data_IF_848618241859
#
_entry.id   IF_848618241859
#
_cell.length_a   1.000
_cell.length_b   1.000
_cell.length_c   1.000
_cell.angle_alpha   90.00
_cell.angle_beta   90.00
_cell.angle_gamma   90.00
#
_symmetry.space_group_name_H-M   'P 1'
#
loop_
_entity.id
_entity.type
_entity.pdbx_description
1 polymer ?
#
# COMPACT_ATOMS: atom_id res chain seq x y z
N UNK A 1 7.10 20.70 21.71
CA UNK A 1 6.52 19.85 20.43
C UNK A 1 5.69 18.62 20.26
N UNK A 2 4.51 18.41 19.78
CA UNK A 2 3.93 17.80 20.11
C UNK A 2 4.01 16.51 18.92
N UNK A 3 4.10 15.13 19.30
CA UNK A 3 3.90 14.12 18.37
C UNK A 3 2.31 13.43 18.39
N UNK A 4 1.96 13.98 16.85
CA UNK A 4 0.46 13.46 16.95
C UNK A 4 0.50 11.57 16.15
N UNK A 5 -0.30 11.20 16.65
CA UNK A 5 -0.53 9.27 15.88
C UNK A 5 -2.35 9.31 15.15
N UNK A 6 -2.14 9.28 14.08
CA UNK A 6 -3.13 8.81 13.24
C UNK A 6 -3.97 7.32 12.49
N UNK A 7 -4.71 7.11 13.34
CA UNK A 7 -4.75 5.52 13.16
C UNK A 7 -6.03 5.40 11.61
N UNK A 8 -5.35 5.29 10.00
CA UNK A 8 -5.97 5.19 9.01
C UNK A 8 -6.07 3.85 8.61
N UNK A 9 -5.97 2.90 9.43
CA UNK A 9 -6.31 1.34 9.07
C UNK A 9 -5.39 0.15 10.39
N UNK A 10 -5.67 -0.82 10.04
CA UNK A 10 -5.23 -1.70 11.19
C UNK A 10 -6.09 -1.63 12.18
N UNK A 11 -7.25 -0.93 12.56
CA UNK A 11 -8.12 -0.73 13.92
C UNK A 11 -9.52 -0.95 13.53
N UNK A 12 -9.84 -1.91 14.95
CA UNK A 12 -11.02 -2.56 14.63
C UNK A 12 -10.83 -4.07 13.31
N UNK A 13 -9.76 -4.18 13.00
CA UNK A 13 -9.79 -4.94 11.61
C UNK A 13 -8.32 -5.97 11.49
N UNK A 14 -7.73 -6.55 11.47
CA UNK A 14 -6.52 -7.13 11.35
C UNK A 14 -5.65 -6.83 10.16
N UNK A 15 -6.56 -6.28 9.32
CA UNK A 15 -5.55 -5.59 7.92
C UNK A 15 -5.91 -4.65 7.33
N UNK A 16 -4.81 -3.71 6.17
CA UNK A 16 -5.22 -2.48 6.02
C UNK A 16 -3.88 -1.81 7.52
N UNK A 17 -3.13 -2.42 8.06
CA UNK A 17 -1.87 -1.77 9.08
C UNK A 17 -1.31 -0.28 7.90
N UNK A 18 -1.85 0.99 8.37
CA UNK A 18 -1.04 2.25 8.27
C UNK A 18 -1.78 3.10 9.35
N UNK A 19 -0.72 3.68 9.88
CA UNK A 19 -0.61 4.64 10.94
C UNK A 19 0.26 6.00 10.46
N UNK A 20 -0.19 7.04 10.26
CA UNK A 20 0.50 8.58 10.10
C UNK A 20 1.16 8.77 11.73
N UNK A 21 2.28 9.28 11.34
CA UNK A 21 3.24 9.99 12.34
C UNK A 21 3.31 10.95 12.21
N UNK A 22 2.73 12.40 13.08
CA UNK A 22 3.17 13.95 13.06
C UNK A 22 4.07 14.32 13.76
N UNK A 23 5.27 14.42 13.77
CA UNK A 23 6.32 15.31 14.60
C UNK A 23 7.06 16.20 13.86
N UNK A 24 7.28 17.54 14.75
CA UNK A 24 8.02 18.43 14.21
C UNK A 24 7.66 19.17 12.89
N UNK A 25 6.67 18.73 11.92
CA UNK A 25 6.68 19.04 10.41
C UNK A 25 6.64 18.25 9.18
N UNK A 26 7.58 16.84 10.25
CA UNK A 26 7.25 15.69 9.65
C UNK A 26 5.78 15.03 9.31
N UNK A 27 5.63 13.82 8.29
CA UNK A 27 4.48 12.77 8.79
C UNK A 27 5.03 11.71 8.12
N UNK A 28 5.41 10.99 8.80
CA UNK A 28 6.00 9.31 8.70
C UNK A 28 4.71 8.25 8.53
N UNK A 29 4.40 7.38 7.95
CA UNK A 29 3.68 6.35 7.72
C UNK A 29 4.31 5.37 8.09
N UNK A 30 3.89 4.80 9.24
CA UNK A 30 4.04 2.86 9.31
C UNK A 30 2.82 2.24 8.38
N UNK A 31 3.50 1.01 8.03
CA UNK A 31 3.07 0.55 7.43
C UNK A 31 2.19 0.77 5.95
N UNK A 32 2.07 0.22 4.92
CA UNK A 32 1.19 0.49 3.80
C UNK A 32 0.42 -0.51 3.37
N UNK A 33 -0.54 -0.92 4.45
CA UNK A 33 -1.29 -2.19 4.14
C UNK A 33 -2.57 -2.33 3.17
N UNK A 34 -2.54 -3.14 2.34
CA UNK A 34 -4.35 -3.59 1.68
C UNK A 34 -4.82 -3.87 3.19
N UNK A 35 -6.17 -3.27 2.90
CA UNK A 35 -7.46 -4.55 3.53
C UNK A 35 -7.86 -5.24 2.77
N UNK A 36 -7.60 -6.82 3.55
CA UNK A 36 -7.96 -7.99 2.68
C UNK A 36 -9.02 -8.44 3.36
N UNK A 37 -9.81 -10.02 3.05
CA UNK A 37 -10.27 -10.56 3.44
C UNK A 37 -11.90 -10.17 3.11
N UNK A 38 -12.61 -9.87 4.13
CA UNK A 38 -14.28 -9.63 3.61
C UNK A 38 -14.16 -8.56 2.74
N UNK A 39 -15.06 -8.58 1.60
CA UNK A 39 -15.51 -7.52 0.62
C UNK A 39 -15.85 -6.00 0.94
N UNK A 40 -16.23 -5.63 2.21
CA UNK A 40 -16.48 -4.67 2.90
C UNK A 40 -15.11 -3.86 3.04
N UNK A 41 -14.24 -4.89 3.06
CA UNK A 41 -12.85 -4.55 3.96
C UNK A 41 -11.94 -4.08 3.11
N UNK A 42 -12.45 -4.83 1.63
CA UNK A 42 -11.39 -4.89 0.43
C UNK A 42 -11.82 -3.70 -0.56
N UNK A 43 -13.49 -3.11 -0.12
CA UNK A 43 -13.72 -1.68 -0.65
C UNK A 43 -13.02 -0.53 -0.19
N UNK A 44 -12.51 -0.63 1.16
CA UNK A 44 -11.66 0.94 1.76
C UNK A 44 -10.62 1.37 0.97
N UNK A 45 -9.85 -0.11 0.03
CA UNK A 45 -8.59 0.46 -0.32
C UNK A 45 -8.64 0.79 -1.82
N UNK A 46 -10.07 1.59 -2.10
CA UNK A 46 -10.67 2.63 -3.21
C UNK A 46 -10.64 3.52 -2.53
N UNK A 47 -11.12 4.21 -1.26
CA UNK A 47 -11.25 5.06 -0.85
C UNK A 47 -9.98 6.16 -0.99
N UNK A 48 -10.01 7.59 -1.04
CA UNK A 48 -8.42 7.82 -0.88
C UNK A 48 -8.10 7.92 1.04
N UNK A 49 -6.68 7.83 0.51
CA UNK A 49 -6.83 8.24 1.93
C UNK A 49 -7.05 10.06 1.97
N UNK A 50 -6.86 10.26 4.00
CA UNK A 50 -6.95 11.90 4.46
C UNK A 50 -6.10 12.19 4.24
N UNK A 51 -5.23 11.83 3.50
CA UNK A 51 -3.71 12.97 3.61
C UNK A 51 -3.24 12.81 1.73
N UNK A 52 -2.68 13.75 1.77
CA UNK A 52 -2.59 14.04 0.21
C UNK A 52 -0.77 13.06 0.03
N UNK A 53 -0.85 12.09 -0.95
CA UNK A 53 0.25 11.19 -0.55
C UNK A 53 1.61 11.77 -0.82
N UNK A 54 1.56 13.02 -1.53
CA UNK A 54 2.69 14.10 -1.57
C UNK A 54 3.54 14.76 -0.50
N UNK A 55 2.43 14.60 0.33
CA UNK A 55 3.02 15.32 1.95
C UNK A 55 3.13 14.06 3.02
N UNK A 56 3.32 12.79 2.27
CA UNK A 56 3.85 12.29 3.33
C UNK A 56 5.93 12.06 3.02
N UNK A 57 6.27 12.35 4.01
CA UNK A 57 7.70 12.11 4.11
C UNK A 57 8.80 10.80 3.59
N UNK A 58 8.03 9.94 4.71
CA UNK A 58 8.61 8.55 4.50
C UNK A 58 7.85 7.41 4.95
N UNK A 59 7.90 6.15 4.58
CA UNK A 59 7.52 5.34 5.18
C UNK A 59 8.18 4.30 5.72
N UNK A 60 7.48 4.07 7.05
CA UNK A 60 8.70 2.43 7.85
C UNK A 60 7.56 1.44 7.48
N UNK A 61 8.43 0.46 6.50
CA UNK A 61 7.80 -0.62 6.34
C UNK A 61 8.18 -1.56 7.64
N UNK A 62 7.16 -2.51 8.60
CA UNK A 62 8.22 -3.41 9.43
C UNK A 62 8.00 -4.75 9.02
N UNK A 63 7.37 -5.02 7.71
CA UNK A 63 7.24 -6.48 7.36
C UNK A 63 6.71 -6.55 5.95
N UNK A 64 7.15 -7.85 5.21
CA UNK A 64 6.73 -7.78 3.92
C UNK A 64 5.07 -8.40 3.29
N UNK A 65 4.28 -8.39 4.07
CA UNK A 65 2.94 -9.44 4.45
C UNK A 65 1.75 -7.90 3.70
N UNK A 66 1.32 -8.20 3.21
CA UNK A 66 0.24 -7.15 2.05
C UNK A 66 -0.72 -6.52 2.93
N UNK A 67 -1.08 -7.14 3.88
CA UNK A 67 -1.76 -5.87 4.98
C UNK A 67 -1.29 -5.03 5.80
N UNK A 68 0.56 -5.02 5.27
CA UNK A 68 1.13 -4.20 5.84
C UNK A 68 2.04 -3.19 4.53
N UNK A 69 2.10 -3.96 3.36
CA UNK A 69 2.96 -3.28 2.66
C UNK A 69 2.15 -3.30 1.30
N UNK A 70 1.04 -3.81 0.77
CA UNK A 70 0.31 -4.23 -0.52
C UNK A 70 -0.12 -2.92 -1.23
N UNK A 71 -0.38 -1.72 -0.50
CA UNK A 71 -0.79 -0.65 -0.73
C UNK A 71 0.27 0.21 -0.99
N UNK A 72 1.52 -0.01 -1.00
CA UNK A 72 2.75 0.86 -1.31
C UNK A 72 2.31 1.31 -2.82
N UNK A 73 2.35 0.32 -4.13
CA UNK A 73 1.93 0.82 -5.59
C UNK A 73 0.86 1.40 -5.56
N UNK A 74 -0.03 1.59 -4.84
CA UNK A 74 -1.10 2.54 -5.17
C UNK A 74 -0.80 3.76 -4.90
N UNK A 75 -0.05 3.77 -3.39
CA UNK A 75 0.81 4.77 -2.50
C UNK A 75 1.38 6.18 -3.60
N UNK A 76 1.79 5.04 -3.61
CA UNK A 76 3.01 5.86 -5.16
C UNK A 76 2.60 6.14 -6.26
N UNK A 77 1.51 5.10 -7.11
CA UNK A 77 0.90 5.51 -8.22
C UNK A 77 0.19 7.10 -8.01
N UNK A 78 -0.70 7.37 -6.62
CA UNK A 78 -1.19 8.97 -6.16
C UNK A 78 -0.43 9.69 -5.67
N UNK A 79 0.75 10.17 -5.93
CA UNK A 79 1.85 10.72 -5.81
C UNK A 79 2.74 10.85 -4.55
N UNK A 80 3.11 9.88 -4.28
CA UNK A 80 4.10 9.85 -3.38
C UNK A 80 5.41 9.49 -3.94
N UNK A 81 6.11 10.13 -3.23
CA UNK A 81 7.80 10.21 -3.75
C UNK A 81 9.06 9.97 -2.78
N UNK A 82 8.47 9.74 -1.20
CA UNK A 82 9.54 9.63 -0.35
C UNK A 82 9.96 8.40 -0.60
N UNK A 83 11.05 7.88 0.57
CA UNK A 83 11.32 6.59 0.34
C UNK A 83 10.97 5.66 1.61
N UNK A 84 10.83 4.08 0.91
CA UNK A 84 9.85 3.26 2.08
C UNK A 84 11.46 2.60 2.83
N UNK A 85 11.24 2.93 4.13
CA UNK A 85 12.25 1.94 4.85
C UNK A 85 12.00 1.19 5.47
N UNK A 86 13.15 -0.13 5.13
CA UNK A 86 12.81 -1.43 5.53
C UNK A 86 13.79 -2.12 5.81
N UNK A 87 14.07 -3.30 6.03
CA UNK A 87 15.11 -4.42 6.54
C UNK A 87 15.40 -4.87 4.85
N UNK A 88 16.56 -5.41 5.22
CA UNK A 88 16.96 -6.17 3.70
C UNK A 88 16.11 -7.24 3.10
N UNK A 89 15.68 -8.39 4.33
CA UNK A 89 14.75 -9.33 4.31
C UNK A 89 13.69 -8.55 3.59
N UNK A 90 12.96 -7.66 3.91
CA UNK A 90 11.54 -7.35 3.40
C UNK A 90 11.68 -6.62 2.33
N UNK A 91 13.25 -6.06 2.30
CA UNK A 91 12.81 -5.58 0.65
C UNK A 91 13.31 -6.40 -0.11
N UNK A 92 13.86 -8.01 -0.11
CA UNK A 92 14.00 -8.98 -0.96
C UNK A 92 12.43 -9.26 -1.24
N UNK A 93 11.97 -9.86 -0.23
CA UNK A 93 10.18 -10.40 -0.10
C UNK A 93 9.32 -9.43 -0.89
N UNK A 94 9.63 -7.96 -0.47
CA UNK A 94 8.80 -7.22 -1.39
C UNK A 94 9.05 -6.99 -2.49
N UNK A 95 10.39 -7.58 -3.00
CA UNK A 95 10.78 -7.37 -4.74
C UNK A 95 9.55 -8.67 -5.13
N UNK A 96 9.15 -9.65 -4.85
CA UNK A 96 8.27 -11.12 -4.93
C UNK A 96 6.78 -10.48 -4.82
N UNK A 97 6.21 -10.14 -4.12
CA UNK A 97 5.56 -10.56 -3.00
C UNK A 97 4.30 -9.38 -4.35
N UNK A 98 5.00 -8.04 -4.08
CA UNK A 98 4.65 -6.99 -4.66
C UNK A 98 3.74 -7.36 -6.01
N UNK A 99 5.12 -7.27 -7.20
CA UNK A 99 4.39 -7.85 -8.64
C UNK A 99 3.33 -8.62 -8.68
N UNK A 100 3.96 -9.95 -7.45
CA UNK A 100 2.79 -10.91 -8.10
C UNK A 100 1.11 -10.67 -7.24
N UNK A 101 1.44 -10.01 -6.49
CA UNK A 101 -0.04 -8.89 -6.22
C UNK A 101 -0.86 -8.50 -7.22
N UNK A 102 0.00 -7.84 -8.11
CA UNK A 102 -0.59 -6.87 -8.96
C UNK A 102 -1.08 -7.33 -10.09
N UNK A 103 0.07 -8.68 -10.46
CA UNK A 103 -0.84 -9.35 -11.42
C UNK A 103 -1.51 -10.24 -11.24
N UNK A 104 -2.25 -10.89 -9.71
CA UNK A 104 -3.20 -11.32 -10.00
C UNK A 104 -4.47 -10.58 -9.96
N UNK A 105 -4.09 -8.91 -9.71
CA UNK A 105 -4.86 -7.94 -9.54
C UNK A 105 -5.97 -7.94 -10.99
N UNK A 106 -4.38 -8.25 -11.91
CA UNK A 106 -4.80 -7.83 -13.15
C UNK A 106 -5.71 -8.99 -13.84
N UNK A 107 -5.23 -10.12 -13.54
CA UNK A 107 -5.90 -11.12 -13.88
C UNK A 107 -7.39 -11.02 -13.45
N UNK A 108 -7.30 -10.81 -12.48
CA UNK A 108 -9.09 -10.82 -11.44
C UNK A 108 -10.02 -9.96 -12.58
N UNK A 109 -9.15 -8.69 -12.70
CA UNK A 109 -9.73 -7.55 -13.35
C UNK A 109 -10.30 -8.10 -15.21
N UNK A 110 -9.45 -8.82 -15.63
CA UNK A 110 -9.06 -9.97 -16.79
C UNK A 110 -11.09 -10.70 -16.83
N UNK A 111 -10.52 -11.24 -15.79
CA UNK A 111 -11.60 -12.60 -15.45
C UNK A 111 -12.87 -11.47 -15.37
N UNK A 112 -13.37 -10.38 -14.33
CA UNK A 112 -14.22 -9.64 -14.49
C UNK A 112 -14.67 -9.18 -15.48
N UNK A 113 -13.91 -8.62 -16.59
CA UNK A 113 -14.43 -7.61 -18.09
C UNK A 113 -14.79 -8.94 -18.57
N UNK A 114 -14.00 -10.23 -18.87
CA UNK A 114 -14.72 -11.20 -20.03
C UNK A 114 -16.04 -11.74 -19.51
N UNK A 115 -16.73 -12.09 -18.25
CA UNK A 115 -17.70 -12.25 -17.51
C UNK A 115 -18.82 -11.10 -17.20
N UNK A 116 -18.38 -10.08 -17.13
CA UNK A 116 -19.21 -8.90 -17.41
C UNK A 116 -19.42 -8.66 -15.93
N UNK A 117 -19.20 -9.23 -14.89
CA UNK A 117 -19.56 -8.85 -13.69
C UNK A 117 -18.67 -8.23 -12.59
N UNK A 118 -18.61 -6.85 -12.56
CA UNK A 118 -17.69 -5.74 -11.71
C UNK A 118 -18.91 -4.56 -11.78
N UNK A 119 -18.11 -3.55 -10.21
CA UNK A 119 -18.52 -2.33 -10.41
C UNK A 119 -18.06 -1.20 -11.02
N UNK A 120 -17.23 -1.88 -11.43
CA UNK A 120 -16.33 -0.49 -12.43
C UNK A 120 -16.21 -0.69 -13.82
N UNK A 121 -16.45 -0.32 -14.72
CA UNK A 121 -16.44 -0.57 -16.16
C UNK A 121 -15.44 0.39 -17.21
N UNK A 122 -14.27 -0.38 -17.50
CA UNK A 122 -14.31 -1.82 -17.51
C UNK A 122 -14.07 -1.70 -15.59
N UNK A 123 -13.52 -2.95 -15.46
CA UNK A 123 -12.97 -3.84 -14.41
C UNK A 123 -11.63 -3.55 -13.84
N UNK A 124 -10.94 -2.44 -13.23
CA UNK A 124 -9.39 -2.56 -12.85
C UNK A 124 -9.35 -2.89 -11.89
N UNK A 125 -7.71 -3.33 -11.62
CA UNK A 125 -7.38 -3.37 -10.64
C UNK A 125 -6.99 -2.13 -9.73
N UNK A 126 -6.23 -2.48 -8.22
CA UNK A 126 -5.64 -1.38 -7.30
C UNK A 126 -4.50 -0.73 -8.14
N UNK A 127 -3.50 -2.08 -8.40
CA UNK A 127 -2.26 -1.59 -8.98
C UNK A 127 -2.29 -2.90 -9.62
N UNK A 128 -1.20 -2.33 -11.02
CA UNK A 128 -0.54 -3.49 -11.66
C UNK A 128 0.73 -3.89 -11.45
N UNK A 129 1.57 -5.41 -12.02
CA UNK A 129 3.03 -5.38 -11.55
C UNK A 129 3.84 -4.66 -12.00
N UNK A 130 3.28 -3.93 -13.26
CA UNK A 130 4.37 -2.78 -13.44
C UNK A 130 4.75 -1.64 -12.49
N UNK A 131 3.16 -1.05 -12.19
CA UNK A 131 2.71 -0.09 -11.29
C UNK A 131 3.64 -0.83 -9.83
N UNK A 132 3.81 -2.33 -9.38
CA UNK A 132 4.74 -3.03 -7.93
C UNK A 132 5.84 -2.42 -8.39
N UNK A 133 6.56 -3.25 -9.68
CA UNK A 133 8.09 -3.21 -9.90
C UNK A 133 8.28 -1.64 -9.86
N UNK A 134 7.67 -0.90 -10.39
CA UNK A 134 7.93 0.70 -10.26
C UNK A 134 8.03 1.11 -8.64
N UNK A 135 7.18 1.15 -7.84
CA UNK A 135 6.91 1.16 -6.87
C UNK A 135 8.66 0.86 -5.59
N UNK A 136 9.15 -0.51 -5.86
CA UNK A 136 10.51 -1.15 -5.57
C UNK A 136 11.63 0.09 -5.26
N UNK A 137 11.61 0.78 -6.34
CA UNK A 137 12.51 1.99 -7.06
C UNK A 137 12.63 3.02 -5.51
N UNK A 138 11.35 3.41 -4.85
CA UNK A 138 11.72 4.03 -3.49
C UNK A 138 12.30 3.09 -1.86
N UNK A 139 12.11 2.00 -1.94
CA UNK A 139 12.92 1.19 -1.01
C UNK A 139 14.08 1.91 -0.41
N UNK A 140 14.69 1.82 0.88
CA UNK A 140 15.57 2.05 1.26
C UNK A 140 15.99 0.54 1.96
N UNK A 141 16.91 0.10 1.89
CA UNK A 141 17.40 -1.04 2.92
C UNK A 141 17.85 -0.75 4.06
N UNK A 142 17.76 -0.97 5.34
CA UNK A 142 18.03 -0.67 6.64
C UNK A 142 18.87 -1.86 7.06
N UNK A 143 19.90 -2.16 7.96
CA UNK A 143 20.96 -2.84 8.52
C UNK A 143 19.99 -3.00 10.05
N UNK A 144 20.06 -4.08 10.55
CA UNK A 144 19.06 -4.10 12.21
C UNK A 144 19.94 -4.29 12.88
#
# INVERSE_FOLDING_TARGET
>A
MTAQLTFLGGVGTVTGSKYLLTFGGQRVLADCGLFQGFKKLRQKNWAPLPIEPSEIDAVVLTHAHLDHSGYLPLLVRNGFKGPVYTTSATTELCGILLPDSGHLQERDAEFANRHGFSKHRPAAPLYTERGARNCLSHFRACPY
#
